data_IF_525553101106
#
_entry.id   IF_525553101106
#
_cell.length_a   1.000
_cell.length_b   1.000
_cell.length_c   1.000
_cell.angle_alpha   90.00
_cell.angle_beta   90.00
_cell.angle_gamma   90.00
#
_symmetry.space_group_name_H-M   'P 1'
#
loop_
_entity.id
_entity.type
_entity.pdbx_description
1 polymer ?
#
# COMPACT_ATOMS: atom_id res chain seq x y z
N UNK A 1 -19.29 8.66 -27.85
CA UNK A 1 -18.82 7.57 -28.87
C UNK A 1 -17.89 7.30 -28.48
N UNK A 2 -18.21 5.75 -29.52
CA UNK A 2 -17.95 4.32 -29.07
C UNK A 2 -16.08 4.64 -29.02
N UNK A 3 -15.61 3.67 -27.92
CA UNK A 3 -14.01 3.71 -28.32
C UNK A 3 -13.92 2.93 -29.36
N UNK A 4 -12.71 3.41 -29.92
CA UNK A 4 -11.71 2.69 -31.19
C UNK A 4 -10.92 1.29 -30.85
N UNK A 5 -10.89 0.94 -31.85
CA UNK A 5 -10.52 -1.01 -31.25
C UNK A 5 -8.78 -0.92 -31.24
N UNK A 6 -8.47 0.21 -31.77
CA UNK A 6 -6.93 0.27 -32.05
C UNK A 6 -6.30 0.97 -30.70
N UNK A 7 -6.99 2.13 -29.86
CA UNK A 7 -6.68 2.45 -28.72
C UNK A 7 -6.84 1.76 -27.56
N UNK A 8 -7.55 0.55 -27.76
CA UNK A 8 -7.69 -0.02 -26.58
C UNK A 8 -6.71 -1.44 -26.54
N UNK A 9 -6.30 -1.72 -27.44
CA UNK A 9 -5.50 -2.54 -27.88
C UNK A 9 -3.70 -2.15 -27.65
N UNK A 10 -3.72 -0.59 -27.55
CA UNK A 10 -2.41 0.08 -26.66
C UNK A 10 -2.48 0.70 -25.52
N UNK A 11 -4.00 0.79 -24.85
CA UNK A 11 -3.63 1.08 -23.33
C UNK A 11 -3.52 -0.69 -23.04
N UNK A 12 -3.97 -1.71 -23.59
CA UNK A 12 -4.05 -3.18 -23.17
C UNK A 12 -2.56 -3.77 -22.80
N UNK A 13 -1.65 -3.48 -24.04
CA UNK A 13 -0.23 -3.44 -23.97
C UNK A 13 0.56 -2.87 -22.96
N UNK A 14 0.40 -1.50 -22.90
CA UNK A 14 0.65 -0.71 -21.79
C UNK A 14 0.21 -1.05 -20.50
N UNK A 15 -0.87 -1.64 -19.96
CA UNK A 15 -0.89 -1.82 -19.14
C UNK A 15 -0.43 -3.94 -18.47
N UNK A 16 0.00 -4.11 -19.51
CA UNK A 16 0.59 -5.90 -18.89
C UNK A 16 1.77 -5.45 -19.47
N UNK A 17 2.66 -4.48 -19.76
CA UNK A 17 4.01 -3.94 -19.54
C UNK A 17 4.05 -3.25 -17.96
N UNK A 18 3.16 -2.44 -17.68
CA UNK A 18 3.08 -2.21 -16.00
C UNK A 18 2.88 -3.03 -14.97
N UNK A 19 1.96 -4.06 -15.54
CA UNK A 19 1.72 -5.06 -14.62
C UNK A 19 2.87 -6.38 -14.36
N UNK A 20 3.50 -6.41 -15.27
CA UNK A 20 5.08 -7.46 -15.27
C UNK A 20 5.91 -6.35 -14.35
N UNK A 21 5.88 -5.04 -14.96
CA UNK A 21 7.01 -4.51 -14.47
C UNK A 21 6.70 -4.24 -12.70
N UNK A 22 5.62 -4.55 -11.71
CA UNK A 22 5.15 -4.79 -10.84
C UNK A 22 5.32 -5.93 -10.60
N UNK A 23 4.94 -7.12 -10.79
CA UNK A 23 5.45 -8.17 -10.30
C UNK A 23 6.84 -8.54 -10.12
N UNK A 24 7.96 -7.99 -11.33
CA UNK A 24 9.42 -8.19 -10.98
C UNK A 24 9.50 -7.16 -9.77
N UNK A 25 9.03 -5.94 -9.63
CA UNK A 25 9.41 -5.30 -8.61
C UNK A 25 9.06 -6.28 -7.09
N UNK A 26 7.97 -6.69 -7.12
CA UNK A 26 7.68 -7.49 -5.76
C UNK A 26 8.49 -8.48 -5.67
N UNK A 27 8.43 -9.42 -6.97
CA UNK A 27 9.22 -10.66 -6.61
C UNK A 27 10.82 -10.39 -6.15
N UNK A 28 11.11 -9.16 -6.75
CA UNK A 28 12.87 -8.80 -6.33
C UNK A 28 12.81 -8.18 -4.51
N UNK A 29 12.01 -7.81 -4.55
CA UNK A 29 12.52 -6.87 -3.13
C UNK A 29 11.42 -8.31 -1.84
N UNK A 30 10.82 -9.13 -2.11
CA UNK A 30 9.92 -10.21 -1.21
C UNK A 30 11.10 -11.44 -1.47
N UNK A 31 11.75 -11.63 -2.67
CA UNK A 31 12.65 -12.66 -2.85
C UNK A 31 12.35 -14.31 -2.29
N UNK A 32 12.60 -14.66 -1.09
CA UNK A 32 12.54 -16.17 -1.03
C UNK A 32 11.34 -16.25 0.03
N UNK A 33 11.04 -14.90 0.58
CA UNK A 33 9.73 -14.61 1.47
C UNK A 33 8.71 -14.98 0.48
N UNK A 34 8.64 -14.73 -0.50
CA UNK A 34 7.17 -14.60 -1.45
C UNK A 34 6.75 -16.33 -2.03
N UNK A 35 5.63 -16.21 -1.56
CA UNK A 35 5.35 -17.97 -1.64
C UNK A 35 4.72 -17.96 -3.16
N UNK A 36 4.98 -19.32 -3.72
CA UNK A 36 4.36 -19.77 -5.17
C UNK A 36 3.12 -19.92 -4.82
N UNK A 37 2.13 -18.94 -5.39
CA UNK A 37 0.36 -19.17 -5.19
C UNK A 37 0.16 -18.50 -6.73
N UNK A 38 -0.69 -19.46 -7.21
CA UNK A 38 -1.24 -18.46 -8.85
C UNK A 38 -2.24 -17.23 -8.59
N UNK A 39 -2.83 -17.19 -7.24
CA UNK A 39 -3.59 -16.00 -7.11
C UNK A 39 -2.39 -14.70 -6.89
N UNK A 40 -1.58 -14.55 -6.52
CA UNK A 40 -0.62 -13.55 -6.34
C UNK A 40 -0.71 -12.25 -6.95
N UNK A 41 -1.05 -12.01 -8.21
CA UNK A 41 -0.70 -11.37 -8.89
C UNK A 41 -1.97 -10.99 -9.95
N UNK A 42 -2.92 -11.56 -9.36
CA UNK A 42 -4.61 -11.51 -9.97
C UNK A 42 -5.62 -10.51 -10.02
N UNK A 43 -4.84 -9.23 -9.54
CA UNK A 43 -5.39 -8.24 -8.44
C UNK A 43 -6.41 -8.45 -7.18
N UNK A 44 -6.82 -9.36 -6.96
CA UNK A 44 -7.41 -10.11 -5.44
C UNK A 44 -6.50 -9.55 -4.25
N UNK A 45 -7.38 -8.91 -3.51
CA UNK A 45 -7.24 -8.44 -2.04
C UNK A 45 -7.01 -9.59 -1.19
N UNK A 46 -6.33 -9.41 -0.25
CA UNK A 46 -5.83 -10.36 1.07
C UNK A 46 -6.12 -9.69 2.37
N UNK A 47 -6.77 -10.90 3.30
CA UNK A 47 -6.16 -10.11 4.70
C UNK A 47 -5.00 -9.86 5.46
N UNK A 48 -4.52 -9.54 6.29
CA UNK A 48 -3.09 -9.07 6.55
C UNK A 48 -2.78 -11.05 7.04
N UNK A 49 -3.63 -11.67 7.72
CA UNK A 49 -3.24 -13.14 8.23
C UNK A 49 -2.60 -13.75 6.71
N UNK A 50 -3.50 -13.79 6.06
CA UNK A 50 -3.01 -14.20 4.66
C UNK A 50 -1.88 -13.95 3.73
N UNK A 51 -1.91 -12.08 4.14
CA UNK A 51 -0.62 -11.41 3.52
C UNK A 51 0.56 -11.85 3.87
N UNK A 52 0.43 -12.13 5.48
CA UNK A 52 1.58 -12.86 6.10
C UNK A 52 2.09 -14.67 5.83
N UNK A 53 0.94 -15.31 5.49
CA UNK A 53 1.43 -16.77 4.71
C UNK A 53 2.09 -16.58 3.58
N UNK A 54 0.98 -15.98 2.92
CA UNK A 54 1.58 -15.48 1.27
C UNK A 54 2.87 -14.70 1.31
N UNK A 55 3.91 -14.22 2.38
CA UNK A 55 4.58 -14.04 2.48
C UNK A 55 5.20 -12.39 1.72
N UNK A 56 3.70 -11.92 1.74
CA UNK A 56 3.15 -10.41 0.97
C UNK A 56 3.60 -8.87 1.99
N UNK A 57 3.62 -9.49 3.54
CA UNK A 57 4.32 -8.62 4.39
C UNK A 57 5.31 -9.47 5.43
N UNK A 58 5.89 -8.92 6.15
CA UNK A 58 7.01 -9.39 7.55
C UNK A 58 6.18 -9.48 8.67
N UNK A 59 4.60 -8.88 9.33
CA UNK A 59 4.41 -9.41 10.53
C UNK A 59 2.78 -8.59 10.42
N UNK A 60 2.26 -8.82 11.20
CA UNK A 60 0.98 -7.95 12.00
C UNK A 60 1.56 -7.42 13.21
N UNK A 61 0.46 -6.16 13.59
CA UNK A 61 0.81 -5.23 14.55
C UNK A 61 -0.26 -4.12 14.00
N UNK A 62 -0.09 -3.25 15.29
CA UNK A 62 -0.71 -2.33 15.27
C UNK A 62 0.38 -1.16 15.39
N UNK A 63 0.30 0.01 14.84
CA UNK A 63 0.81 1.72 14.56
C UNK A 63 1.78 1.99 15.90
N UNK A 64 1.19 1.63 16.68
CA UNK A 64 1.82 2.22 18.27
C UNK A 64 2.38 1.19 18.89
N UNK A 65 2.29 0.09 18.72
CA UNK A 65 2.96 -1.35 18.95
C UNK A 65 4.41 -1.20 18.08
N UNK A 66 4.10 -1.00 16.83
CA UNK A 66 5.39 -1.15 15.90
C UNK A 66 6.38 0.01 16.11
N UNK A 67 6.08 1.06 16.35
CA UNK A 67 6.86 2.39 16.25
C UNK A 67 7.72 2.33 17.77
N UNK A 68 6.59 2.05 19.08
CA UNK A 68 7.63 1.78 19.68
C UNK A 68 8.86 0.12 19.91
N UNK A 69 8.46 -0.42 19.35
CA UNK A 69 9.09 -1.64 19.32
C UNK A 69 10.35 -1.19 18.34
N UNK A 70 10.32 -0.39 16.96
CA UNK A 70 11.89 0.08 16.30
C UNK A 70 12.21 1.14 16.86
N UNK A 71 11.54 2.19 17.29
CA UNK A 71 12.15 3.54 17.61
C UNK A 71 12.28 3.85 19.11
N UNK A 72 11.50 2.82 20.14
CA UNK A 72 12.28 3.09 21.81
C UNK A 72 10.95 3.16 22.44
N UNK A 73 10.14 3.03 23.46
CA UNK A 73 9.48 2.94 24.44
C UNK A 73 8.68 4.36 24.38
N UNK A 74 9.63 5.92 24.24
CA UNK A 74 9.45 6.93 24.15
C UNK A 74 9.00 7.59 23.20
N UNK A 75 8.78 6.89 21.55
CA UNK A 75 8.20 7.20 20.81
C UNK A 75 6.87 7.96 20.47
N UNK A 76 6.52 8.86 20.42
CA UNK A 76 5.42 10.00 19.89
C UNK A 76 4.61 9.83 18.62
N UNK A 77 3.23 9.61 18.30
CA UNK A 77 3.06 9.61 17.41
C UNK A 77 2.14 11.07 17.36
N UNK A 78 2.88 12.08 16.22
CA UNK A 78 2.13 13.60 15.80
C UNK A 78 1.56 13.69 14.92
N UNK A 79 0.24 13.89 15.10
CA UNK A 79 -0.58 14.19 13.97
C UNK A 79 0.05 15.35 13.03
N UNK A 80 0.04 15.62 12.13
CA UNK A 80 0.13 16.51 11.39
C UNK A 80 -0.66 16.81 10.04
N UNK A 81 -1.60 17.70 10.83
CA UNK A 81 -2.95 18.15 10.37
C UNK A 81 -2.48 19.37 9.26
N UNK A 82 -3.33 19.77 8.38
CA UNK A 82 -3.03 21.18 7.40
C UNK A 82 -2.85 22.46 8.54
N UNK A 83 -2.73 23.75 8.68
CA UNK A 83 -2.40 24.23 9.42
C UNK A 83 -4.21 25.53 9.76
N UNK A 84 -4.85 25.28 10.84
CA UNK A 84 -5.39 26.48 11.01
C UNK A 84 -5.39 27.60 10.29
N UNK A 85 -6.59 28.27 9.61
CA UNK A 85 -6.52 29.34 9.40
C UNK A 85 -6.68 30.52 10.68
N UNK A 86 -6.55 31.40 10.79
CA UNK A 86 -6.72 32.63 12.13
C UNK A 86 -7.93 32.53 12.55
N UNK A 87 -9.24 32.65 12.14
CA UNK A 87 -10.35 32.45 12.32
C UNK A 87 -10.42 31.24 12.55
N UNK A 88 -9.91 30.09 12.18
CA UNK A 88 -10.02 28.20 12.85
C UNK A 88 -9.38 28.04 14.61
N UNK A 89 -8.85 29.59 14.54
CA UNK A 89 -7.94 29.32 15.94
C UNK A 89 -8.66 30.68 17.27
N UNK A 90 -9.15 31.17 16.62
CA UNK A 90 -10.06 31.93 17.21
C UNK A 90 -11.81 31.33 17.54
N UNK A 91 -12.19 30.43 17.92
CA UNK A 91 -13.37 29.63 17.63
C UNK A 91 -13.38 30.64 19.72
N UNK A 92 -14.14 31.61 19.07
CA UNK A 92 -15.28 31.85 20.44
C UNK A 92 -15.99 31.28 20.88
N UNK A 93 -16.56 29.74 20.72
CA UNK A 93 -17.51 29.04 20.90
C UNK A 93 -16.69 27.79 21.31
N UNK A 94 -16.75 27.10 22.53
CA UNK A 94 -16.59 25.72 23.34
C UNK A 94 -14.83 25.21 22.50
#
# INVERSE_FOLDING_TARGET
KPEKKEDIERLKALQLDVHETFIDLVKDRRGPKLKDDPDLFTGLFWTGKKGLELGLVDALGDMRSVLKTRFGPKTQLKLITAPRGLFGRFGWFG
#
